data_IF_104558631011
#
_entry.id   IF_104558631011
#
_cell.length_a   1.000
_cell.length_b   1.000
_cell.length_c   1.000
_cell.angle_alpha   90.00
_cell.angle_beta   90.00
_cell.angle_gamma   90.00
#
_symmetry.space_group_name_H-M   'P 1'
#
loop_
_entity.id
_entity.type
_entity.pdbx_description
1 polymer ?
#
# COMPACT_ATOMS: atom_id res chain seq x y z
N UNK A 1 7.95 13.35 95.32
CA UNK A 1 6.45 12.86 95.02
C UNK A 1 6.22 13.01 94.02
N UNK A 2 5.50 12.04 93.22
CA UNK A 2 4.11 11.34 92.87
C UNK A 2 3.70 12.39 91.91
N UNK A 3 2.34 12.63 90.98
CA UNK A 3 2.48 11.38 90.00
C UNK A 3 0.73 11.54 89.38
N UNK A 4 0.62 11.40 88.12
CA UNK A 4 -0.39 11.34 87.68
C UNK A 4 -1.40 12.22 86.89
N UNK A 5 -1.65 12.59 85.80
CA UNK A 5 -2.29 12.19 84.67
C UNK A 5 -3.39 12.02 84.35
N UNK A 6 -4.08 12.42 83.22
CA UNK A 6 -5.03 12.01 82.39
C UNK A 6 -5.34 13.11 81.48
N UNK A 7 -5.57 13.29 80.67
CA UNK A 7 -5.67 12.30 79.40
C UNK A 7 -6.91 11.86 79.29
N UNK A 8 -7.94 13.03 77.84
CA UNK A 8 -8.39 12.02 76.79
C UNK A 8 -9.34 13.55 76.04
N UNK A 9 -9.31 13.75 74.69
CA UNK A 9 -9.13 12.74 73.80
C UNK A 9 -9.62 13.53 72.51
N UNK A 10 -8.80 13.37 71.63
CA UNK A 10 -9.44 13.46 69.78
C UNK A 10 -10.03 14.70 69.68
N UNK A 11 -9.63 14.87 67.78
CA UNK A 11 -10.03 14.53 66.89
C UNK A 11 -8.87 15.67 65.44
N UNK A 12 -8.07 14.95 64.99
CA UNK A 12 -6.99 14.94 63.69
C UNK A 12 -7.83 15.13 62.59
N UNK A 13 -7.52 16.49 61.34
CA UNK A 13 -7.52 16.24 60.34
C UNK A 13 -7.41 17.54 59.97
N UNK A 14 -5.43 17.76 59.93
CA UNK A 14 -4.97 18.80 58.64
C UNK A 14 -4.42 17.96 57.75
N UNK A 15 -5.08 17.83 56.51
CA UNK A 15 -4.09 17.43 55.38
C UNK A 15 -3.35 18.38 54.44
N UNK A 16 -1.93 18.20 54.71
CA UNK A 16 -1.25 18.98 53.94
C UNK A 16 -0.93 18.57 52.65
N UNK A 17 -1.32 19.18 51.76
CA UNK A 17 -1.26 19.48 49.93
C UNK A 17 0.10 20.21 50.17
N UNK A 18 1.19 19.22 50.01
CA UNK A 18 2.56 19.37 49.50
C UNK A 18 2.55 18.43 47.99
N UNK A 19 2.90 20.12 46.64
CA UNK A 19 2.53 18.93 45.30
C UNK A 19 2.98 20.01 44.52
N UNK A 20 4.13 21.00 44.61
CA UNK A 20 4.22 21.42 43.02
C UNK A 20 4.82 20.41 42.09
N UNK A 21 3.71 19.87 41.14
CA UNK A 21 3.83 19.23 40.27
C UNK A 21 3.86 20.12 38.98
N UNK A 22 4.69 20.60 38.24
CA UNK A 22 4.64 21.36 36.90
C UNK A 22 3.78 20.05 36.30
N UNK A 23 2.53 20.83 36.28
CA UNK A 23 2.34 19.54 34.98
C UNK A 23 2.91 19.79 33.46
N UNK A 24 3.84 18.82 33.50
CA UNK A 24 4.01 18.38 32.02
C UNK A 24 2.96 18.22 31.49
N UNK A 25 2.85 19.22 30.22
CA UNK A 25 1.80 18.87 29.24
C UNK A 25 3.00 17.77 28.64
N UNK A 26 1.76 16.70 28.81
CA UNK A 26 2.42 15.57 28.06
C UNK A 26 1.71 16.30 26.15
N UNK A 27 2.77 16.74 25.44
CA UNK A 27 2.88 16.71 24.68
C UNK A 27 3.50 15.41 23.88
N UNK A 28 2.56 14.80 23.33
CA UNK A 28 2.30 13.74 22.17
C UNK A 28 3.69 13.72 21.80
N UNK A 29 4.37 12.49 21.55
CA UNK A 29 5.74 12.35 20.95
C UNK A 29 5.58 12.95 19.51
N UNK A 30 6.01 14.55 19.04
CA UNK A 30 5.91 14.91 17.94
C UNK A 30 7.06 13.93 17.56
N UNK A 31 6.48 12.81 16.49
CA UNK A 31 7.22 12.15 15.46
C UNK A 31 8.11 13.21 14.67
N UNK A 32 9.48 13.86 14.85
CA UNK A 32 10.18 14.20 14.18
C UNK A 32 9.95 14.41 12.79
N UNK A 33 9.44 15.37 12.36
CA UNK A 33 8.62 15.87 10.81
C UNK A 33 9.85 15.56 9.96
N UNK A 34 9.64 13.96 9.81
CA UNK A 34 10.39 13.59 8.55
C UNK A 34 9.98 14.26 7.11
N UNK A 35 10.45 14.87 6.53
CA UNK A 35 9.88 15.12 4.82
C UNK A 35 9.80 14.32 4.30
N UNK A 36 9.26 13.27 4.50
CA UNK A 36 8.55 11.96 3.63
C UNK A 36 7.45 12.52 2.36
N UNK A 37 8.19 12.19 1.03
CA UNK A 37 6.75 12.66 0.34
C UNK A 37 5.63 11.55 0.32
N UNK A 38 4.49 12.28 0.41
CA UNK A 38 3.30 10.88 0.31
C UNK A 38 3.29 9.86 -0.63
N UNK A 39 4.41 9.92 -1.87
CA UNK A 39 4.03 9.25 -2.66
C UNK A 39 5.07 8.22 -2.18
N UNK A 40 5.70 7.97 -0.97
CA UNK A 40 6.56 6.63 -0.43
C UNK A 40 5.56 5.81 0.38
N UNK A 41 4.41 6.18 0.94
CA UNK A 41 3.82 5.32 1.13
C UNK A 41 2.37 5.28 0.31
N UNK A 42 2.08 6.65 0.06
CA UNK A 42 0.56 6.27 -0.60
C UNK A 42 1.57 6.32 -2.39
N UNK A 43 1.98 5.38 -3.06
CA UNK A 43 2.23 5.44 -4.72
C UNK A 43 1.05 5.70 -5.42
N UNK A 44 1.05 6.90 -6.04
CA UNK A 44 0.06 7.56 -6.91
C UNK A 44 0.84 7.58 -8.15
N UNK A 45 0.13 7.67 -9.32
CA UNK A 45 0.81 8.41 -10.56
C UNK A 45 -0.57 8.59 -11.70
N UNK A 46 -0.76 9.40 -12.13
CA UNK A 46 -1.61 9.94 -13.47
C UNK A 46 -0.75 8.90 -14.28
N UNK A 47 0.11 8.94 -14.15
CA UNK A 47 0.63 7.81 -15.38
C UNK A 47 0.25 6.66 -15.64
N UNK A 48 -0.15 5.51 -14.82
CA UNK A 48 -1.09 4.47 -14.64
C UNK A 48 -0.96 3.84 -12.91
N UNK A 49 -0.12 2.36 -13.41
CA UNK A 49 -0.52 1.57 -12.01
C UNK A 49 1.09 1.85 -11.46
N UNK A 50 1.47 2.53 -10.28
CA UNK A 50 2.44 2.82 -9.66
C UNK A 50 2.71 2.09 -8.22
N UNK A 51 3.82 2.16 -7.93
CA UNK A 51 4.31 1.59 -6.64
C UNK A 51 5.59 2.46 -6.10
N UNK A 52 5.67 1.93 -4.51
CA UNK A 52 6.97 2.60 -4.69
C UNK A 52 7.51 2.00 -3.85
N UNK A 53 9.14 1.97 -3.90
CA UNK A 53 10.04 0.66 -2.74
C UNK A 53 11.37 1.47 -2.30
N UNK A 54 11.24 1.41 -1.08
CA UNK A 54 12.70 1.50 -0.11
C UNK A 54 13.86 0.87 0.03
N UNK A 55 14.98 1.28 0.23
CA UNK A 55 16.04 0.30 0.91
C UNK A 55 16.97 1.19 1.55
N UNK A 56 17.45 0.57 2.56
CA UNK A 56 18.40 1.07 3.68
C UNK A 56 19.38 2.19 2.32
N UNK A 57 19.77 3.11 2.47
CA UNK A 57 21.20 3.80 1.87
C UNK A 57 22.17 3.61 2.86
N UNK A 58 23.17 3.18 1.73
CA UNK A 58 24.45 2.56 1.56
C UNK A 58 26.00 3.80 1.61
N UNK A 59 25.24 4.52 1.58
CA UNK A 59 25.71 6.03 1.11
C UNK A 59 26.59 6.00 -0.82
N UNK A 60 25.90 4.80 -1.23
CA UNK A 60 26.28 5.01 -2.83
C UNK A 60 24.88 4.92 -3.11
N UNK A 61 24.60 6.07 -3.90
CA UNK A 61 23.00 6.68 -4.74
C UNK A 61 22.85 5.75 -5.63
N UNK A 62 24.05 4.98 -6.34
CA UNK A 62 23.43 4.46 -8.05
C UNK A 62 23.15 2.65 -7.51
N UNK A 63 23.86 2.52 -6.59
CA UNK A 63 23.50 1.14 -6.21
C UNK A 63 21.83 1.13 -5.45
N UNK A 64 22.58 1.84 -4.37
CA UNK A 64 20.56 1.67 -3.37
C UNK A 64 19.47 2.22 -4.42
N UNK A 65 19.36 3.10 -5.81
CA UNK A 65 18.67 3.42 -6.38
C UNK A 65 18.64 1.91 -7.13
N UNK A 66 19.52 1.46 -7.76
CA UNK A 66 19.46 0.10 -8.54
C UNK A 66 18.67 -0.73 -7.84
N UNK A 67 19.34 -1.07 -6.82
CA UNK A 67 18.10 -1.97 -5.88
C UNK A 67 16.51 -1.67 -5.35
N UNK A 68 16.76 -0.40 -4.77
CA UNK A 68 15.02 -0.05 -5.00
C UNK A 68 14.06 -0.01 -6.04
N UNK A 69 14.73 -0.02 -7.39
CA UNK A 69 14.42 0.04 -9.21
C UNK A 69 13.74 -1.38 -9.05
N UNK A 70 14.76 -2.45 -8.53
CA UNK A 70 14.53 -3.69 -8.73
C UNK A 70 13.61 -4.34 -7.61
N UNK A 71 13.52 -4.04 -6.30
CA UNK A 71 12.47 -4.11 -5.27
C UNK A 71 11.12 -3.54 -6.33
N UNK A 72 10.99 -2.37 -6.31
CA UNK A 72 9.79 -1.77 -7.55
C UNK A 72 9.33 -2.37 -8.33
N UNK A 73 10.36 -2.66 -9.42
CA UNK A 73 9.79 -4.30 -10.30
C UNK A 73 9.17 -5.13 -9.96
N UNK A 74 9.72 -5.72 -8.68
CA UNK A 74 9.20 -7.05 -8.21
C UNK A 74 7.97 -6.58 -7.06
N UNK A 75 7.76 -5.53 -6.49
CA UNK A 75 6.23 -5.16 -6.03
C UNK A 75 5.34 -4.86 -7.32
N UNK A 76 5.98 -4.05 -8.60
CA UNK A 76 5.02 -4.11 -9.59
C UNK A 76 4.27 -5.48 -10.47
N UNK A 77 5.18 -6.26 -10.65
CA UNK A 77 4.77 -7.66 -10.90
C UNK A 77 3.82 -8.46 -10.63
N UNK A 78 4.08 -8.56 -8.64
CA UNK A 78 2.86 -9.01 -7.93
C UNK A 78 1.49 -8.24 -8.19
N UNK A 79 1.80 -6.46 -8.29
CA UNK A 79 0.21 -5.80 -8.46
C UNK A 79 -0.50 -6.46 -9.93
N UNK A 80 0.60 -6.75 -10.74
CA UNK A 80 0.14 -7.27 -12.05
C UNK A 80 -0.23 -9.09 -12.08
N UNK A 81 0.11 -9.17 -10.71
CA UNK A 81 -0.63 -10.68 -10.71
C UNK A 81 -1.86 -10.49 -10.32
N UNK A 82 -2.01 -9.72 -9.01
CA UNK A 82 -3.35 -9.59 -8.55
C UNK A 82 -4.19 -9.13 -9.40
N UNK A 83 -3.99 -8.14 -10.72
CA UNK A 83 -4.97 -7.61 -11.99
C UNK A 83 -5.11 -8.72 -12.39
N UNK A 84 -4.00 -9.57 -13.30
CA UNK A 84 -4.89 -10.50 -14.09
C UNK A 84 -4.80 -11.72 -13.13
N UNK A 85 -5.28 -12.06 -12.26
CA UNK A 85 -6.36 -12.99 -11.22
C UNK A 85 -7.70 -12.25 -11.09
N UNK A 86 -7.81 -11.00 -11.26
CA UNK A 86 -9.05 -9.84 -11.47
C UNK A 86 -9.50 -10.56 -12.46
N UNK A 87 -9.13 -10.43 -13.74
CA UNK A 87 -9.34 -10.24 -14.83
C UNK A 87 -9.77 -11.86 -15.06
N UNK A 88 -9.19 -12.42 -15.06
CA UNK A 88 -9.83 -14.07 -14.81
C UNK A 88 -11.06 -14.56 -13.88
N UNK A 89 -10.94 -13.54 -13.09
CA UNK A 89 -12.57 -14.01 -12.38
C UNK A 89 -13.47 -13.10 -13.09
N UNK A 90 -13.37 -12.38 -13.39
CA UNK A 90 -14.65 -11.32 -14.42
C UNK A 90 -14.19 -12.32 -16.09
N UNK A 91 -13.63 -12.72 -16.52
CA UNK A 91 -13.37 -13.64 -17.40
C UNK A 91 -14.56 -15.14 -17.26
N UNK A 92 -14.10 -15.41 -16.27
CA UNK A 92 -14.99 -16.55 -15.75
C UNK A 92 -16.47 -16.67 -15.49
N UNK A 93 -17.09 -15.48 -14.89
CA UNK A 93 -18.29 -15.00 -14.70
C UNK A 93 -18.82 -15.21 -16.24
N UNK A 94 -18.46 -14.08 -17.18
CA UNK A 94 -18.99 -14.15 -18.36
C UNK A 94 -19.52 -15.61 -19.48
N UNK A 95 -17.88 -15.96 -19.42
CA UNK A 95 -18.25 -17.15 -20.23
C UNK A 95 -18.81 -18.70 -19.72
N UNK A 96 -19.57 -18.53 -18.49
CA UNK A 96 -20.75 -19.49 -18.00
C UNK A 96 -21.49 -20.68 -18.95
N UNK A 97 -21.41 -20.37 -20.15
CA UNK A 97 -22.66 -20.86 -20.95
C UNK A 97 -21.20 -21.31 -21.95
N UNK A 98 -21.51 -22.45 -22.45
CA UNK A 98 -20.84 -23.16 -23.78
C UNK A 98 -20.32 -22.28 -24.67
N UNK A 99 -18.81 -22.37 -24.27
CA UNK A 99 -17.81 -22.59 -25.34
C UNK A 99 -16.62 -22.97 -24.59
N UNK A 100 -15.81 -24.83 -24.76
CA UNK A 100 -14.52 -24.62 -25.55
C UNK A 100 -13.26 -24.21 -24.27
N UNK A 101 -12.97 -25.11 -23.47
CA UNK A 101 -11.65 -25.85 -23.47
C UNK A 101 -10.50 -25.33 -22.73
N UNK A 102 -10.55 -23.68 -22.46
CA UNK A 102 -9.27 -22.93 -22.24
C UNK A 102 -9.32 -23.46 -21.07
N UNK A 103 -8.63 -24.05 -19.85
CA UNK A 103 -9.30 -24.24 -18.50
C UNK A 103 -8.67 -23.06 -18.24
N UNK A 104 -8.88 -22.63 -16.27
CA UNK A 104 -8.76 -21.65 -16.03
C UNK A 104 -7.10 -21.62 -15.90
N UNK A 105 -6.06 -22.25 -16.33
CA UNK A 105 -4.37 -22.69 -16.43
C UNK A 105 -4.17 -22.15 -17.30
N UNK A 106 -4.77 -22.15 -18.39
CA UNK A 106 -4.19 -21.74 -19.75
C UNK A 106 -4.34 -19.73 -19.51
N UNK A 107 -5.55 -19.58 -19.55
CA UNK A 107 -5.87 -18.13 -19.71
C UNK A 107 -4.59 -17.30 -18.06
N UNK A 108 -4.23 -18.19 -16.92
CA UNK A 108 -3.16 -17.42 -16.36
C UNK A 108 -2.10 -17.45 -16.77
N UNK A 109 -1.54 -18.53 -17.65
CA UNK A 109 -0.74 -18.51 -18.47
C UNK A 109 -0.21 -17.63 -19.40
N UNK A 110 -1.05 -17.78 -20.31
CA UNK A 110 -1.34 -16.69 -21.26
C UNK A 110 -1.16 -14.92 -20.91
N UNK A 111 -2.29 -14.95 -19.66
CA UNK A 111 -1.95 -13.27 -18.67
C UNK A 111 -0.44 -12.87 -18.26
N UNK A 112 0.06 -14.08 -17.65
CA UNK A 112 1.08 -13.75 -16.73
C UNK A 112 2.39 -13.65 -18.20
N UNK A 113 2.24 -14.09 -19.24
CA UNK A 113 3.15 -14.37 -20.29
C UNK A 113 3.11 -12.91 -20.92
N UNK A 114 2.45 -12.23 -21.36
CA UNK A 114 1.77 -11.52 -21.58
C UNK A 114 2.19 -9.99 -20.94
N UNK A 115 1.73 -10.22 -19.35
CA UNK A 115 2.14 -9.29 -18.38
C UNK A 115 3.89 -8.88 -18.11
N UNK A 116 4.80 -10.11 -17.89
CA UNK A 116 5.78 -9.90 -17.68
C UNK A 116 6.43 -9.42 -19.15
N UNK A 117 5.69 -9.60 -20.38
CA UNK A 117 6.32 -8.89 -21.61
C UNK A 117 6.53 -7.25 -21.46
N UNK A 118 4.69 -6.69 -20.72
CA UNK A 118 4.49 -5.21 -20.83
C UNK A 118 5.20 -4.99 -19.36
N UNK A 119 5.82 -5.58 -18.26
CA UNK A 119 6.39 -4.75 -17.38
C UNK A 119 7.83 -4.03 -18.02
N UNK A 120 8.49 -4.38 -18.71
CA UNK A 120 9.66 -3.44 -18.95
C UNK A 120 9.47 -2.30 -19.62
N UNK A 121 8.51 -1.63 -19.47
CA UNK A 121 7.72 -0.61 -19.90
C UNK A 121 7.70 0.26 -18.73
N UNK A 122 7.66 -0.23 -17.20
CA UNK A 122 7.70 0.21 -16.12
C UNK A 122 8.77 1.40 -16.31
N UNK A 123 8.24 2.65 -15.87
CA UNK A 123 9.44 3.53 -15.61
C UNK A 123 9.68 4.06 -14.27
N UNK A 124 10.93 4.43 -13.54
CA UNK A 124 11.55 5.41 -12.30
C UNK A 124 10.84 6.65 -12.96
N UNK A 125 9.39 7.02 -11.72
CA UNK A 125 9.02 8.50 -12.06
C UNK A 125 9.65 9.48 -10.91
N UNK A 126 10.26 8.98 -9.88
CA UNK A 126 10.57 10.13 -8.58
C UNK A 126 12.09 9.11 -7.73
N UNK A 127 12.69 9.66 -7.10
CA UNK A 127 13.91 8.94 -6.44
C UNK A 127 14.03 10.37 -5.53
N UNK A 128 13.97 9.75 -3.89
CA UNK A 128 14.51 10.58 -3.15
C UNK A 128 15.22 9.69 -2.01
N UNK A 129 16.16 9.80 -1.00
CA UNK A 129 16.53 9.99 0.30
C UNK A 129 16.01 10.47 1.19
N UNK A 130 15.08 9.70 2.31
CA UNK A 130 14.67 9.99 3.24
C UNK A 130 15.03 8.91 4.67
N UNK A 131 14.48 10.03 5.22
CA UNK A 131 14.64 9.12 6.90
C UNK A 131 13.60 8.82 7.08
N UNK A 132 13.27 7.10 7.29
CA UNK A 132 12.33 6.49 8.14
C UNK A 132 13.09 5.87 9.56
N UNK A 133 12.62 5.85 10.28
CA UNK A 133 12.45 5.62 11.63
C UNK A 133 14.17 5.43 12.00
N UNK A 134 14.62 6.50 11.33
CA UNK A 134 15.65 6.97 12.27
C UNK A 134 17.27 6.32 11.41
N UNK A 135 16.44 6.15 9.88
CA UNK A 135 17.55 5.17 8.87
C UNK A 135 17.34 6.00 7.68
N UNK A 136 18.63 6.30 7.00
CA UNK A 136 18.17 6.73 5.83
C UNK A 136 18.00 5.71 4.87
N UNK A 137 17.06 5.62 4.13
CA UNK A 137 16.28 5.28 3.17
C UNK A 137 16.32 5.57 1.68
N UNK A 138 16.79 5.22 0.51
CA UNK A 138 16.39 5.12 -0.61
C UNK A 138 15.70 4.79 -1.44
N UNK A 139 14.15 5.67 -1.60
CA UNK A 139 13.22 5.22 -2.10
C UNK A 139 13.06 5.95 -3.53
N UNK A 140 12.59 4.71 -4.08
CA UNK A 140 11.57 5.36 -5.45
C UNK A 140 10.32 4.74 -6.06
N UNK A 141 9.73 5.61 -6.65
CA UNK A 141 8.42 5.45 -7.21
C UNK A 141 8.47 4.94 -9.02
N UNK A 142 8.16 3.71 -9.09
CA UNK A 142 7.59 3.28 -10.04
C UNK A 142 6.39 3.11 -10.69
N UNK A 143 6.02 3.35 -12.00
CA UNK A 143 4.58 3.01 -12.12
C UNK A 143 5.32 2.68 -13.72
N UNK A 144 3.86 1.84 -14.71
CA UNK A 144 3.25 1.39 -15.70
C UNK A 144 2.41 2.38 -16.15
N UNK A 145 2.66 2.36 -17.74
CA UNK A 145 1.82 3.99 -17.80
C UNK A 145 0.48 2.63 -18.50
N UNK A 146 -0.63 3.79 -18.38
CA UNK A 146 -2.12 3.42 -18.82
C UNK A 146 -1.88 2.73 -20.13
N UNK A 147 -1.05 3.30 -21.20
CA UNK A 147 -1.32 2.70 -22.55
C UNK A 147 -1.06 1.03 -21.97
N UNK A 148 0.15 1.10 -21.37
CA UNK A 148 0.62 -0.41 -21.55
C UNK A 148 -0.60 -1.54 -20.49
N UNK A 149 -0.96 -0.64 -19.33
CA UNK A 149 -2.04 -1.29 -19.06
C UNK A 149 -2.84 -1.70 -19.76
N UNK A 150 -3.51 -0.81 -20.90
CA UNK A 150 -4.57 -1.36 -21.80
C UNK A 150 -3.98 -2.28 -23.08
N UNK A 151 -2.70 -2.30 -23.64
CA UNK A 151 -2.15 -3.09 -24.55
C UNK A 151 -1.79 -4.84 -23.95
N UNK A 152 -1.95 -4.58 -22.46
CA UNK A 152 -2.31 -5.89 -21.83
C UNK A 152 -3.15 -6.46 -21.54
N UNK A 153 -3.98 -5.65 -21.08
CA UNK A 153 -5.64 -6.04 -20.88
C UNK A 153 -6.17 -6.81 -22.51
N UNK A 154 -6.17 -6.01 -23.35
CA UNK A 154 -6.37 -5.95 -24.66
C UNK A 154 -5.71 -7.52 -25.19
N UNK A 155 -4.34 -7.25 -25.17
CA UNK A 155 -3.45 -8.57 -25.69
C UNK A 155 -4.05 -9.84 -24.80
N UNK A 156 -4.63 -9.80 -23.22
CA UNK A 156 -4.57 -11.10 -22.59
C UNK A 156 -5.91 -11.54 -23.23
N UNK A 157 -7.51 -10.63 -23.58
CA UNK A 157 -8.43 -11.33 -24.35
C UNK A 157 -8.49 -11.06 -25.59
N UNK A 158 -7.38 -10.77 -26.41
CA UNK A 158 -7.57 -10.99 -27.49
C UNK A 158 -6.94 -12.56 -28.02
N UNK A 159 -6.09 -13.70 -27.26
CA UNK A 159 -5.72 -15.05 -27.13
C UNK A 159 -6.58 -15.73 -26.67
N UNK A 160 -7.96 -14.94 -26.38
CA UNK A 160 -8.76 -16.05 -25.58
C UNK A 160 -9.99 -16.20 -26.94
N UNK A 161 -10.83 -17.52 -26.75
CA UNK A 161 -11.56 -17.91 -27.41
C UNK A 161 -13.19 -17.65 -27.62
N UNK A 162 -13.28 -16.47 -26.60
CA UNK A 162 -14.28 -16.57 -26.10
C UNK A 162 -15.22 -15.33 -26.86
N UNK A 163 -16.42 -15.51 -27.09
CA UNK A 163 -17.05 -14.05 -27.31
C UNK A 163 -17.73 -12.88 -26.48
N UNK A 164 -16.53 -11.96 -26.18
CA UNK A 164 -17.01 -11.00 -24.95
C UNK A 164 -17.51 -9.58 -25.59
N UNK A 165 -18.55 -9.31 -25.04
CA UNK A 165 -19.60 -8.12 -25.48
C UNK A 165 -18.92 -6.86 -24.96
N UNK A 166 -18.88 -5.49 -26.09
CA UNK A 166 -18.50 -4.72 -25.82
C UNK A 166 -18.27 -3.85 -24.43
N UNK A 167 -19.63 -4.02 -23.64
CA UNK A 167 -20.07 -4.09 -22.50
C UNK A 167 -19.25 -4.69 -21.32
N UNK A 168 -19.34 -6.50 -21.81
CA UNK A 168 -19.14 -6.84 -20.85
C UNK A 168 -17.26 -6.63 -21.17
N UNK A 169 -16.35 -6.35 -21.79
CA UNK A 169 -15.28 -5.95 -22.74
C UNK A 169 -14.91 -4.09 -21.23
N UNK A 170 -16.15 -3.85 -21.58
CA UNK A 170 -15.66 -2.18 -20.52
C UNK A 170 -15.82 -2.43 -18.93
N UNK A 171 -16.53 -3.40 -18.93
CA UNK A 171 -16.79 -3.74 -17.35
C UNK A 171 -15.70 -4.33 -17.09
N UNK A 172 -15.56 -5.47 -17.64
CA UNK A 172 -14.28 -6.06 -17.23
C UNK A 172 -12.61 -5.27 -17.14
N UNK A 173 -12.59 -4.07 -18.20
CA UNK A 173 -11.81 -3.45 -18.57
C UNK A 173 -11.27 -2.35 -16.74
N UNK A 174 -12.46 -1.67 -16.46
CA UNK A 174 -12.98 -0.99 -15.22
C UNK A 174 -12.59 -1.67 -13.54
N UNK A 175 -12.53 -3.57 -13.64
CA UNK A 175 -12.14 -3.91 -13.26
C UNK A 175 -10.80 -4.75 -12.68
N UNK A 176 -10.68 -4.37 -13.92
CA UNK A 176 -9.15 -4.64 -13.63
C UNK A 176 -7.84 -3.55 -13.74
N UNK A 177 -8.67 -2.22 -14.06
CA UNK A 177 -8.15 -1.27 -13.67
C UNK A 177 -8.30 -0.33 -12.19
N UNK A 178 -9.27 -1.09 -11.76
CA UNK A 178 -9.81 -0.69 -10.29
C UNK A 178 -8.48 -1.07 -9.53
N UNK A 179 -7.50 0.01 -9.14
CA UNK A 179 -6.47 -0.80 -7.71
C UNK A 179 -7.68 -0.84 -6.29
N UNK A 180 -7.12 -0.89 -6.15
CA UNK A 180 -7.92 -1.77 -5.01
C UNK A 180 -8.60 -0.82 -4.17
N UNK A 181 -9.28 0.19 -4.29
CA UNK A 181 -9.94 1.33 -3.80
C UNK A 181 -10.69 0.61 -2.33
N UNK A 182 -10.93 -0.89 -1.99
CA UNK A 182 -11.19 -1.55 -0.85
C UNK A 182 -10.72 -0.68 0.38
N UNK A 183 -9.06 -0.40 0.41
CA UNK A 183 -8.39 -0.04 1.77
C UNK A 183 -9.27 1.48 1.50
N UNK A 184 -9.38 2.55 0.69
CA UNK A 184 -9.93 3.59 1.03
C UNK A 184 -11.33 3.77 1.80
N UNK A 185 -12.10 2.46 1.26
CA UNK A 185 -13.89 2.40 1.66
C UNK A 185 -13.59 1.62 3.06
N UNK A 186 -12.66 0.75 3.51
CA UNK A 186 -12.66 0.63 5.36
C UNK A 186 -12.73 1.44 6.33
N UNK A 187 -11.65 2.96 5.45
CA UNK A 187 -11.38 3.41 6.19
C UNK A 187 -12.76 4.75 6.97
N UNK A 188 -13.77 4.46 5.93
CA UNK A 188 -15.11 5.71 6.31
C UNK A 188 -16.16 4.23 6.63
N UNK A 189 -16.33 3.21 7.27
CA UNK A 189 -17.02 2.42 7.70
C UNK A 189 -16.60 2.11 9.11
N UNK A 190 -15.70 2.76 9.88
CA UNK A 190 -15.70 2.33 11.32
C UNK A 190 -15.88 3.41 12.09
N UNK A 191 -16.58 4.70 11.31
CA UNK A 191 -17.21 5.97 11.64
C UNK A 191 -18.47 5.78 11.64
N UNK A 192 -19.43 5.06 11.78
CA UNK A 192 -20.79 6.09 12.43
C UNK A 192 -20.95 4.85 13.55
#
# INVERSE_FOLDING_TARGET
MKYKALVSILFTAILAGCGSTQTAQESEPQLPQTNIPDWVFNPFSEKGLAVASCVEYSENFNIDRNQAEMQARIQLMQSLDSKVSVLEKSYQKINKGDAGNQSAGSFEQIAKTIADGKLQMAVTEKTTIVDIAGKPQMCVLMSMPTKAMSEMFDGILDQTDAPISPDDKAAMYKEFMAQKAEKALESQTITQ
#
